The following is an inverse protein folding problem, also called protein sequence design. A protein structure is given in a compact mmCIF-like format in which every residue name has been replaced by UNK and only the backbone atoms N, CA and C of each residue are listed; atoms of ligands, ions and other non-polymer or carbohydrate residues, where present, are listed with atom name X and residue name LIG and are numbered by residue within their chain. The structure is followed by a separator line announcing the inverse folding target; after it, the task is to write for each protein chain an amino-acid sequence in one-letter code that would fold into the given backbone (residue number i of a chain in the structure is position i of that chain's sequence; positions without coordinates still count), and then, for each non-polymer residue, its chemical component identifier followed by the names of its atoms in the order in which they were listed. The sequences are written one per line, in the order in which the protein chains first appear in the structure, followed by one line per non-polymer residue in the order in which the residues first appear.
data_IF_782992672776
#
_entry.id   IF_782992672776
#
_cell.length_a   1.000
_cell.length_b   1.000
_cell.length_c   1.000
_cell.angle_alpha   90.00
_cell.angle_beta   90.00
_cell.angle_gamma   90.00
#
_symmetry.space_group_name_H-M   'P 1'
#
loop_
_entity.id
_entity.type
_entity.pdbx_description
1 polymer ?
#
# COMPACT_ATOMS: atom_id res chain seq x y z
N UNK A 1 34.54 30.62 16.44
CA UNK A 1 33.07 30.39 16.61
C UNK A 1 31.87 30.92 15.18
N UNK A 2 32.43 31.35 14.39
CA UNK A 2 31.10 31.38 12.93
C UNK A 2 31.17 30.42 12.51
N UNK A 3 32.61 29.75 12.19
CA UNK A 3 32.43 28.12 11.48
C UNK A 3 31.89 27.19 11.95
N UNK A 4 31.33 26.52 12.85
CA UNK A 4 30.53 25.82 13.27
C UNK A 4 29.20 26.40 12.91
N UNK A 5 28.99 27.31 13.38
CA UNK A 5 27.11 27.70 12.49
C UNK A 5 27.03 27.57 11.05
N UNK A 6 28.20 27.41 10.13
CA UNK A 6 27.73 27.44 9.05
C UNK A 6 27.53 25.38 8.72
N UNK A 7 28.27 24.75 9.53
CA UNK A 7 28.04 23.39 9.43
C UNK A 7 26.92 22.72 10.08
N UNK A 8 26.30 23.45 10.87
CA UNK A 8 25.02 22.88 11.85
C UNK A 8 23.77 23.11 10.79
N UNK A 9 24.11 24.73 9.91
CA UNK A 9 22.71 25.18 8.59
C UNK A 9 22.99 24.29 8.06
N UNK A 10 24.10 23.47 7.21
CA UNK A 10 24.16 22.82 6.51
C UNK A 10 23.07 21.49 6.58
N UNK A 11 23.45 20.98 7.72
CA UNK A 11 23.20 19.23 7.95
C UNK A 11 21.55 19.71 8.11
N UNK A 12 21.69 21.08 8.84
CA UNK A 12 19.76 20.98 8.65
C UNK A 12 19.06 21.46 7.07
N UNK A 13 19.68 22.12 6.45
CA UNK A 13 19.41 22.21 5.00
C UNK A 13 19.33 20.95 4.22
N UNK A 14 20.01 20.20 4.89
CA UNK A 14 20.79 18.70 3.42
C UNK A 14 19.32 17.41 4.61
N UNK A 15 19.29 17.63 5.67
CA UNK A 15 17.76 17.21 6.21
C UNK A 15 16.67 17.50 6.32
N UNK A 16 16.50 18.89 5.69
CA UNK A 16 14.90 19.36 5.35
C UNK A 16 14.78 19.03 3.73
N UNK A 17 15.75 18.97 2.70
CA UNK A 17 16.29 18.49 1.64
C UNK A 17 15.50 17.07 1.56
N UNK A 18 16.18 16.21 2.27
CA UNK A 18 15.74 14.55 2.44
C UNK A 18 14.22 14.37 2.78
N UNK A 19 14.00 15.23 4.04
CA UNK A 19 12.70 14.96 4.29
C UNK A 19 11.38 15.68 2.82
N UNK A 20 12.18 16.93 2.09
CA UNK A 20 10.75 17.03 1.14
C UNK A 20 11.17 16.03 -0.36
N UNK A 21 12.25 15.61 -0.43
CA UNK A 21 12.13 14.54 -1.34
C UNK A 21 11.32 12.90 -0.61
N UNK A 22 11.89 12.70 0.38
CA UNK A 22 10.44 11.57 0.79
C UNK A 22 9.31 11.79 0.63
N UNK A 23 9.00 12.96 1.12
CA UNK A 23 7.21 13.80 0.45
C UNK A 23 6.81 13.81 -0.65
N UNK A 24 8.22 13.68 -1.67
CA UNK A 24 7.80 13.82 -3.06
C UNK A 24 7.44 12.52 -3.43
N UNK A 25 7.88 11.60 -2.54
CA UNK A 25 7.75 9.53 -2.93
C UNK A 25 6.66 9.28 -2.61
N UNK A 26 5.72 10.09 -1.46
CA UNK A 26 4.55 9.63 -1.05
C UNK A 26 3.60 10.23 -1.46
N UNK A 27 3.94 11.56 -2.24
CA UNK A 27 2.35 11.72 -3.29
C UNK A 27 2.85 11.45 -4.64
N UNK A 28 2.29 10.74 -4.67
CA UNK A 28 2.37 9.58 -6.01
C UNK A 28 2.35 10.54 -7.28
N UNK A 29 3.40 11.30 -7.35
CA UNK A 29 3.44 12.12 -9.29
C UNK A 29 4.22 10.70 -9.81
N UNK A 30 2.93 10.05 -10.29
CA UNK A 30 3.07 8.61 -11.29
C UNK A 30 3.80 9.26 -12.43
N UNK A 31 4.65 9.07 -13.24
CA UNK A 31 5.23 9.33 -14.22
C UNK A 31 4.52 8.99 -15.36
N UNK A 32 3.83 9.47 -16.48
CA UNK A 32 2.92 9.44 -17.55
C UNK A 32 3.35 8.00 -17.73
N UNK A 33 3.09 6.58 -17.30
CA UNK A 33 3.37 5.41 -18.08
C UNK A 33 2.41 5.78 -19.28
N UNK A 34 2.96 5.58 -20.44
CA UNK A 34 2.43 5.21 -22.06
C UNK A 34 1.96 4.45 -21.81
N UNK A 35 0.37 4.64 -22.26
CA UNK A 35 -0.62 3.83 -22.16
C UNK A 35 -0.32 2.78 -23.09
N UNK A 36 -0.64 1.18 -22.64
CA UNK A 36 -0.09 -0.24 -23.39
C UNK A 36 -1.20 0.03 -24.49
N UNK A 37 -0.64 -0.22 -25.66
CA UNK A 37 -1.08 -0.02 -27.27
C UNK A 37 -1.77 -1.43 -27.20
N UNK A 38 -3.00 -1.59 -27.19
CA UNK A 38 -3.93 -3.12 -27.31
C UNK A 38 -3.33 -3.37 -28.61
N UNK A 39 -2.97 -4.86 -28.70
CA UNK A 39 -1.99 -5.58 -29.52
C UNK A 39 -3.34 -7.11 -29.38
N UNK A 40 -4.12 -7.01 -30.95
CA UNK A 40 -4.72 -7.81 -31.23
C UNK A 40 -4.67 -8.62 -30.99
N UNK A 41 -5.33 -10.02 -30.39
CA UNK A 41 -4.36 -11.66 -30.64
C UNK A 41 -4.64 -11.89 -32.13
N UNK A 42 -3.59 -12.90 -32.31
CA UNK A 42 -3.25 -12.81 -33.87
C UNK A 42 -4.14 -13.91 -34.51
N UNK A 43 -5.07 -14.58 -33.43
CA UNK A 43 -5.41 -15.48 -33.31
C UNK A 43 -7.29 -15.77 -33.69
N UNK A 44 -7.36 -14.33 -33.84
CA UNK A 44 -8.77 -13.91 -33.34
C UNK A 44 -9.14 -13.69 -35.09
N UNK A 45 -8.24 -13.48 -36.33
CA UNK A 45 -8.62 -13.38 -37.44
C UNK A 45 -9.23 -13.86 -38.50
N UNK A 46 -9.94 -15.27 -38.16
CA UNK A 46 -10.55 -16.24 -38.80
C UNK A 46 -11.70 -16.82 -38.40
N UNK A 47 -12.17 -16.36 -37.07
CA UNK A 47 -13.35 -16.84 -36.34
C UNK A 47 -14.43 -16.48 -37.60
N UNK A 48 -15.01 -17.42 -37.37
CA UNK A 48 -16.74 -17.13 -38.32
C UNK A 48 -17.94 -17.36 -36.99
N UNK A 49 -18.42 -16.31 -36.43
CA UNK A 49 -19.48 -16.20 -35.81
C UNK A 49 -20.74 -17.22 -36.11
N UNK A 50 -20.97 -18.29 -35.85
CA UNK A 50 -22.29 -19.57 -36.00
C UNK A 50 -22.83 -18.46 -34.71
N UNK A 51 -23.96 -17.84 -35.18
CA UNK A 51 -24.83 -17.64 -33.81
C UNK A 51 -26.16 -18.36 -34.16
N UNK A 52 -25.91 -19.93 -33.44
CA UNK A 52 -27.11 -21.00 -33.19
C UNK A 52 -27.86 -19.95 -32.00
N UNK A 53 -29.06 -19.27 -32.16
CA UNK A 53 -30.32 -19.49 -31.51
C UNK A 53 -31.40 -20.49 -31.34
N UNK A 54 -31.01 -20.87 -30.03
CA UNK A 54 -31.62 -22.17 -29.76
C UNK A 54 -31.96 -21.90 -28.17
N UNK A 55 -33.52 -21.79 -28.25
CA UNK A 55 -34.18 -22.01 -27.04
C UNK A 55 -33.95 -21.72 -25.64
N UNK A 56 -33.94 -20.88 -24.68
CA UNK A 56 -34.49 -20.96 -23.28
C UNK A 56 -34.85 -22.10 -23.26
N UNK A 57 -33.88 -22.66 -21.98
CA UNK A 57 -34.24 -23.57 -20.98
C UNK A 57 -34.19 -23.43 -19.94
N UNK A 58 -35.17 -23.00 -18.86
CA UNK A 58 -35.39 -22.22 -18.21
C UNK A 58 -34.43 -23.25 -16.81
N UNK A 59 -33.69 -22.34 -16.20
CA UNK A 59 -32.52 -23.06 -14.63
C UNK A 59 -32.25 -21.92 -14.18
N UNK A 60 -33.35 -20.98 -13.72
CA UNK A 60 -32.80 -19.98 -12.86
C UNK A 60 -33.29 -19.60 -11.25
N UNK A 61 -33.51 -20.98 -10.99
CA UNK A 61 -33.73 -21.13 -9.22
C UNK A 61 -32.29 -21.26 -8.59
N UNK A 62 -31.67 -22.35 -9.14
CA UNK A 62 -30.33 -22.65 -8.10
C UNK A 62 -28.80 -21.47 -8.77
N UNK A 63 -29.18 -20.97 -9.90
CA UNK A 63 -27.71 -19.66 -10.44
C UNK A 63 -27.63 -19.07 -9.27
N UNK A 64 -28.37 -18.10 -8.54
CA UNK A 64 -28.41 -16.77 -7.93
C UNK A 64 -27.99 -17.65 -6.63
N UNK A 65 -28.31 -18.64 -6.14
CA UNK A 65 -27.76 -19.11 -4.39
C UNK A 65 -26.23 -19.40 -4.74
N UNK A 66 -26.03 -19.88 -6.10
CA UNK A 66 -24.28 -20.40 -6.47
C UNK A 66 -23.57 -18.99 -6.43
N UNK A 67 -24.22 -18.18 -7.00
CA UNK A 67 -23.44 -16.85 -7.18
C UNK A 67 -23.45 -16.20 -5.48
N UNK A 68 -24.29 -15.85 -4.93
CA UNK A 68 -24.41 -15.51 -3.72
C UNK A 68 -23.28 -16.42 -2.99
N UNK A 69 -23.38 -17.55 -2.75
CA UNK A 69 -22.25 -18.10 -1.90
C UNK A 69 -20.98 -17.59 -2.22
N UNK A 70 -20.29 -17.67 -3.47
CA UNK A 70 -19.46 -16.91 -4.50
C UNK A 70 -18.95 -15.87 -3.69
N UNK A 71 -19.91 -14.74 -3.93
CA UNK A 71 -19.83 -13.59 -3.27
C UNK A 71 -19.47 -13.23 -1.99
N UNK A 72 -20.16 -14.09 -1.09
CA UNK A 72 -19.88 -14.88 0.34
C UNK A 72 -18.47 -14.68 0.70
N UNK A 73 -17.75 -16.03 -0.07
CA UNK A 73 -16.44 -16.20 0.48
C UNK A 73 -15.83 -15.11 -0.06
N UNK A 74 -15.76 -14.58 -1.11
CA UNK A 74 -15.01 -13.32 -1.60
C UNK A 74 -15.14 -12.31 -0.32
N UNK A 75 -16.09 -11.68 0.02
CA UNK A 75 -16.04 -11.07 0.90
C UNK A 75 -15.67 -10.98 2.44
N UNK A 76 -15.92 -12.76 3.14
CA UNK A 76 -15.38 -12.87 4.13
C UNK A 76 -13.70 -12.62 3.70
N UNK A 77 -13.16 -13.28 2.63
CA UNK A 77 -11.37 -13.05 2.31
C UNK A 77 -11.33 -11.79 2.46
N UNK A 78 -11.63 -10.84 1.87
CA UNK A 78 -11.48 -9.29 2.14
C UNK A 78 -11.99 -8.51 4.08
N UNK A 79 -13.01 -9.20 4.13
CA UNK A 79 -13.03 -8.95 5.57
C UNK A 79 -11.72 -9.37 6.98
N UNK A 80 -11.31 -10.43 6.41
CA UNK A 80 -10.02 -11.51 7.11
C UNK A 80 -8.55 -10.51 6.80
N UNK A 81 -8.44 -9.48 5.24
CA UNK A 81 -7.72 -9.49 5.01
C UNK A 81 -7.51 -7.61 5.54
N UNK A 82 -8.65 -7.19 6.08
CA UNK A 82 -9.21 -6.02 6.51
C UNK A 82 -8.41 -6.08 7.97
N UNK A 83 -8.93 -6.91 8.83
CA UNK A 83 -8.88 -7.58 10.28
C UNK A 83 -7.42 -7.93 10.62
N UNK A 84 -6.40 -8.64 9.64
CA UNK A 84 -4.78 -8.92 9.96
C UNK A 84 -4.74 -7.60 9.61
N UNK A 85 -4.49 -6.83 8.31
CA UNK A 85 -4.29 -5.66 8.21
C UNK A 85 -4.52 -4.60 9.50
N UNK A 86 -5.56 -4.24 10.27
CA UNK A 86 -6.25 -3.74 11.55
C UNK A 86 -4.91 -4.29 12.87
N UNK A 87 -5.14 -5.51 12.63
CA UNK A 87 -4.17 -6.23 14.08
C UNK A 87 -2.78 -5.54 13.75
N UNK A 88 -2.20 -5.94 12.56
CA UNK A 88 -0.56 -5.47 12.41
C UNK A 88 -0.48 -3.93 12.76
N UNK A 89 -1.43 -3.11 11.80
CA UNK A 89 -1.55 -1.41 12.32
C UNK A 89 -1.54 -1.60 13.43
N UNK A 90 -2.12 -2.05 14.54
CA UNK A 90 -2.69 -1.54 15.55
C UNK A 90 -2.02 -2.40 16.87
N UNK A 91 -0.70 -3.11 16.75
CA UNK A 91 -0.21 -3.92 17.13
C UNK A 91 0.27 -3.01 18.83
N UNK A 92 0.29 -4.15 19.32
CA UNK A 92 1.01 -3.11 21.13
C UNK A 92 2.35 -2.89 20.31
N UNK A 93 3.39 -3.62 19.65
CA UNK A 93 4.47 -3.09 19.02
C UNK A 93 4.42 -1.74 18.49
N UNK A 94 3.77 -1.46 17.48
CA UNK A 94 3.41 -0.51 16.48
C UNK A 94 2.64 0.83 17.43
N UNK A 95 2.33 0.66 18.43
CA UNK A 95 1.91 1.41 19.51
C UNK A 95 3.24 2.02 20.50
N UNK A 96 3.86 0.70 21.00
CA UNK A 96 4.79 1.10 21.10
C UNK A 96 6.09 2.05 20.58
N UNK A 97 6.27 1.50 19.25
CA UNK A 97 7.53 2.34 18.34
C UNK A 97 6.81 3.75 18.03
N UNK A 98 5.37 4.02 17.96
CA UNK A 98 4.50 5.56 17.81
C UNK A 98 5.14 6.37 19.06
N UNK A 99 4.95 5.88 20.52
CA UNK A 99 5.12 6.88 21.06
C UNK A 99 6.48 6.60 21.40
N UNK A 100 7.71 6.28 21.23
CA UNK A 100 8.69 5.67 21.07
C UNK A 100 9.24 6.84 20.18
N UNK A 101 8.85 7.20 19.15
CA UNK A 101 9.00 8.51 18.09
C UNK A 101 8.60 9.52 18.74
N UNK A 102 7.34 9.56 19.54
CA UNK A 102 6.94 10.82 19.99
C UNK A 102 8.20 11.39 20.97
N UNK A 103 8.55 10.30 21.69
CA UNK A 103 9.29 11.11 23.08
C UNK A 103 10.46 11.35 21.79
N UNK A 104 11.16 10.53 20.71
CA UNK A 104 12.46 11.18 20.01
C UNK A 104 12.23 12.39 19.62
N UNK A 105 10.70 12.80 19.21
CA UNK A 105 10.29 14.28 18.39
C UNK A 105 11.04 15.31 19.90
N UNK A 106 10.03 14.86 20.86
CA UNK A 106 10.45 15.87 22.16
C UNK A 106 11.68 15.60 22.56
N UNK A 107 12.44 15.09 22.07
CA UNK A 107 13.60 14.90 22.60
C UNK A 107 14.02 14.62 24.34
N UNK A 108 13.14 14.00 24.62
CA UNK A 108 13.33 12.65 25.67
C UNK A 108 14.33 11.32 25.01
N UNK A 109 15.24 11.17 25.85
CA UNK A 109 16.41 10.29 25.64
C UNK A 109 16.00 8.83 26.45
N UNK A 110 15.35 8.78 27.18
CA UNK A 110 15.30 7.63 28.02
C UNK A 110 14.03 6.89 27.64
N UNK A 111 13.41 7.53 27.27
CA UNK A 111 11.45 7.07 26.29
C UNK A 111 11.77 6.55 25.04
N UNK A 112 12.64 6.83 24.22
CA UNK A 112 13.13 7.07 22.98
C UNK A 112 13.93 5.88 22.51
N UNK A 113 14.64 5.53 23.17
CA UNK A 113 15.59 4.79 23.56
C UNK A 113 15.32 3.33 22.25
N UNK A 114 14.16 2.83 22.72
CA UNK A 114 13.40 1.74 22.17
C UNK A 114 13.21 1.46 20.68
N UNK A 115 12.44 3.34 20.17
CA UNK A 115 13.08 3.02 18.82
C UNK A 115 14.64 3.56 17.89
N UNK A 116 15.46 3.99 18.90
CA UNK A 116 17.09 4.06 18.01
C UNK A 116 17.15 2.71 18.29
N UNK A 117 17.42 1.65 19.33
CA UNK A 117 18.01 0.88 19.05
C UNK A 117 17.23 -0.27 18.17
N UNK A 118 15.90 -0.12 18.13
CA UNK A 118 15.24 -1.23 16.62
C UNK A 118 16.11 -0.80 15.59
N UNK A 119 16.22 0.52 14.82
CA UNK A 119 16.99 0.91 14.23
C UNK A 119 18.00 0.65 13.83
N UNK A 120 19.01 0.82 15.05
CA UNK A 120 20.36 0.37 15.18
C UNK A 120 20.48 -0.82 14.62
N UNK A 121 19.65 -1.94 14.52
CA UNK A 121 19.81 -3.51 14.00
C UNK A 121 19.58 -3.65 12.83
N UNK A 122 18.87 -2.81 12.42
CA UNK A 122 18.70 -2.26 10.79
C UNK A 122 19.82 -1.69 9.91
N UNK A 123 20.80 -1.20 10.64
CA UNK A 123 21.93 -0.82 9.90
C UNK A 123 22.58 -1.52 9.64
#
# INVERSE_FOLDING_TARGET
LMMQNQEVILLYIFKVNWYLSLLTLFIGFTPSRPKRLRKEPHHLNNYFVTTTTSAETEQISTFDDDIKNIWKVKYFNILDAIIINMKKRFSPESLQMAKAIDSFIKLNFDDSSFFVDNYKKLC
#
